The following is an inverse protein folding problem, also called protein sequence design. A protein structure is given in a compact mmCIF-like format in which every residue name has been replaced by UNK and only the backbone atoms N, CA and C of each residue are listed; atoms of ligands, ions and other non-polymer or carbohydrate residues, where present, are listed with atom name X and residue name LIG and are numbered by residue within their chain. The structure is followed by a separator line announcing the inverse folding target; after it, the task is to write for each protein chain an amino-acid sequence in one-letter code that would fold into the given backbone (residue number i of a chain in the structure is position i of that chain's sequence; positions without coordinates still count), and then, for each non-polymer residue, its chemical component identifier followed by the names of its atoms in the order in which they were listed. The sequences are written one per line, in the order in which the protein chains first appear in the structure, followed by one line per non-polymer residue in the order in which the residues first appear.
data_IF_702142326103
#
_entry.id   IF_702142326103
#
_cell.length_a   1.000
_cell.length_b   1.000
_cell.length_c   1.000
_cell.angle_alpha   90.00
_cell.angle_beta   90.00
_cell.angle_gamma   90.00
#
_symmetry.space_group_name_H-M   'P 1'
#
loop_
_entity.id
_entity.type
_entity.pdbx_description
1 polymer ?
#
# COMPACT_ATOMS: atom_id res chain seq x y z
N UNK A 1 -15.72 20.68 7.58
CA UNK A 1 -16.63 20.69 6.81
C UNK A 1 -16.85 22.25 5.50
N UNK A 2 -16.45 22.11 4.73
CA UNK A 2 -16.58 22.53 3.35
C UNK A 2 -17.82 22.89 2.48
N UNK A 3 -18.70 23.82 2.08
CA UNK A 3 -20.21 24.01 1.25
C UNK A 3 -21.06 22.51 1.99
N UNK A 4 -20.94 22.09 2.91
CA UNK A 4 -21.94 21.13 3.57
C UNK A 4 -21.56 20.02 2.98
N UNK A 5 -20.16 19.56 2.27
CA UNK A 5 -19.51 18.23 2.31
C UNK A 5 -17.76 18.22 3.00
N UNK A 6 -17.74 17.12 3.08
CA UNK A 6 -16.81 16.53 4.15
C UNK A 6 -15.22 16.71 3.44
N UNK A 7 -13.94 17.81 3.79
CA UNK A 7 -13.15 17.66 2.77
C UNK A 7 -11.43 17.51 4.21
N UNK A 8 -10.48 16.86 3.54
CA UNK A 8 -9.47 16.31 4.21
C UNK A 8 -8.07 17.65 3.96
N UNK A 9 -7.66 18.53 5.36
CA UNK A 9 -6.72 19.35 4.88
C UNK A 9 -5.55 18.88 5.62
N UNK A 10 -4.30 18.70 4.63
CA UNK A 10 -3.07 18.65 5.10
C UNK A 10 -2.15 19.59 4.16
N UNK A 11 -0.79 19.17 5.06
CA UNK A 11 0.47 19.81 4.32
C UNK A 11 1.01 19.56 2.96
N UNK A 12 0.85 20.86 2.27
CA UNK A 12 1.61 20.76 0.82
C UNK A 12 2.65 20.05 0.54
N UNK A 13 3.16 19.22 0.10
CA UNK A 13 4.65 18.69 -0.29
C UNK A 13 5.32 19.20 -1.69
N UNK A 14 6.26 20.32 -1.07
CA UNK A 14 6.40 20.95 -2.94
C UNK A 14 7.41 19.60 -3.10
N UNK A 15 7.39 18.76 -4.67
CA UNK A 15 8.30 17.89 -4.83
C UNK A 15 7.58 17.24 -6.06
N UNK A 16 8.53 15.82 -6.77
CA UNK A 16 7.66 15.38 -7.38
C UNK A 16 7.30 14.00 -6.96
N UNK A 17 6.55 13.26 -7.69
CA UNK A 17 5.67 11.90 -6.98
C UNK A 17 7.04 10.75 -7.58
N UNK A 18 7.36 9.65 -6.83
CA UNK A 18 8.26 8.75 -7.34
C UNK A 18 8.06 8.41 -8.52
N UNK A 19 6.84 7.99 -9.14
CA UNK A 19 6.04 7.84 -10.36
C UNK A 19 6.42 8.77 -11.78
N UNK A 20 6.69 9.73 -10.87
CA UNK A 20 6.90 11.05 -12.26
C UNK A 20 8.06 10.74 -12.58
N UNK A 21 9.06 10.23 -11.38
CA UNK A 21 10.74 10.54 -11.56
C UNK A 21 10.96 9.13 -12.55
N UNK A 22 10.52 8.02 -12.58
CA UNK A 22 10.61 7.12 -12.95
C UNK A 22 10.29 7.20 -14.55
N UNK A 23 9.15 7.33 -14.24
CA UNK A 23 8.22 8.07 -15.82
C UNK A 23 9.75 9.12 -16.70
N UNK A 24 10.07 10.13 -15.92
CA UNK A 24 11.32 10.77 -16.04
C UNK A 24 12.63 10.15 -16.80
N UNK A 25 13.03 9.39 -15.48
CA UNK A 25 14.24 9.22 -16.00
C UNK A 25 14.07 7.63 -15.71
N UNK A 26 13.97 6.52 -16.72
CA UNK A 26 13.89 5.12 -16.96
C UNK A 26 15.31 4.24 -16.63
N UNK A 27 16.10 5.06 -16.77
CA UNK A 27 17.45 4.48 -16.72
C UNK A 27 17.46 4.40 -15.01
N UNK A 28 16.90 5.13 -14.34
CA UNK A 28 16.73 4.83 -12.71
C UNK A 28 15.93 4.01 -12.12
N UNK A 29 15.42 3.46 -12.79
CA UNK A 29 13.82 2.64 -12.00
C UNK A 29 13.81 2.28 -11.22
N UNK A 30 15.49 1.22 -11.79
CA UNK A 30 15.85 0.26 -10.51
C UNK A 30 15.82 1.01 -9.15
N UNK A 31 17.09 1.59 -9.68
CA UNK A 31 16.95 3.08 -7.59
C UNK A 31 16.05 3.31 -7.30
N UNK A 32 14.69 3.94 -8.15
CA UNK A 32 13.62 4.20 -7.73
C UNK A 32 12.94 3.06 -7.11
N UNK A 33 12.93 1.62 -7.58
CA UNK A 33 11.77 0.86 -7.17
C UNK A 33 13.01 0.76 -5.77
N UNK A 34 14.14 0.00 -5.48
CA UNK A 34 15.29 -0.16 -4.08
C UNK A 34 14.60 1.14 -3.42
N UNK A 35 13.96 2.16 -3.81
CA UNK A 35 14.10 3.63 -2.36
C UNK A 35 12.45 3.22 -1.90
N UNK A 36 11.44 2.35 -3.09
CA UNK A 36 10.46 2.42 -2.63
C UNK A 36 10.30 1.25 -1.64
N UNK A 37 10.61 -0.29 -1.95
CA UNK A 37 11.21 -1.16 -0.85
C UNK A 37 11.30 -0.65 0.09
N UNK A 38 12.61 0.08 0.29
CA UNK A 38 13.16 0.59 1.63
C UNK A 38 12.20 1.09 2.33
N UNK A 39 11.58 2.13 1.65
CA UNK A 39 10.55 3.20 2.31
C UNK A 39 9.14 1.92 3.05
N UNK A 40 8.93 0.96 2.33
CA UNK A 40 8.11 0.04 2.23
C UNK A 40 8.44 -0.70 3.90
N UNK A 41 9.38 -1.26 3.87
CA UNK A 41 10.32 -2.10 4.94
C UNK A 41 10.64 -1.13 6.22
N UNK A 42 10.72 0.23 5.72
CA UNK A 42 10.80 1.33 6.94
C UNK A 42 8.74 1.19 7.53
N UNK A 43 8.28 1.29 6.99
CA UNK A 43 6.61 1.22 7.07
C UNK A 43 6.30 -0.03 8.04
N UNK A 44 7.01 -1.51 7.67
CA UNK A 44 6.56 -2.48 8.24
C UNK A 44 7.49 -2.60 9.33
N UNK A 45 8.59 -1.83 9.81
CA UNK A 45 9.05 -2.08 11.06
C UNK A 45 8.08 -1.49 11.97
N UNK A 46 7.19 -0.56 11.93
CA UNK A 46 6.41 0.17 12.56
C UNK A 46 5.25 -0.93 13.35
N UNK A 47 4.99 -0.36 14.41
CA UNK A 47 3.33 -0.88 15.05
C UNK A 47 2.40 -0.11 15.80
N UNK A 48 1.36 -0.13 15.41
CA UNK A 48 0.57 1.41 15.49
C UNK A 48 -1.23 0.44 16.41
N UNK A 49 -0.97 -0.17 17.18
CA UNK A 49 -2.28 -0.90 17.82
C UNK A 49 -3.56 -0.20 17.72
N UNK A 50 -3.63 1.26 17.49
CA UNK A 50 -4.88 1.89 16.94
C UNK A 50 -5.77 1.82 15.44
N UNK A 51 -5.00 0.90 14.93
CA UNK A 51 -5.00 0.63 13.66
C UNK A 51 -6.16 -0.45 13.47
N UNK A 52 -6.79 -0.58 12.49
CA UNK A 52 -7.72 -1.61 12.58
C UNK A 52 -7.46 -2.33 11.88
N UNK A 53 -7.18 -3.83 11.85
CA UNK A 53 -7.01 -5.05 11.47
C UNK A 53 -7.32 -5.53 10.38
N UNK A 54 -5.94 -5.65 9.19
CA UNK A 54 -6.17 -5.97 8.41
C UNK A 54 -7.02 -7.14 7.64
N UNK A 55 -6.50 -8.02 8.74
CA UNK A 55 -7.67 -9.41 8.87
C UNK A 55 -8.96 -9.38 8.67
N UNK A 56 -9.31 -8.46 9.22
CA UNK A 56 -10.69 -7.95 9.86
C UNK A 56 -11.43 -7.16 8.45
N UNK A 57 -10.62 -6.28 8.08
CA UNK A 57 -10.96 -5.74 6.44
C UNK A 57 -11.05 -6.39 5.56
N UNK A 58 -10.32 -7.97 5.06
CA UNK A 58 -10.73 -8.70 4.17
C UNK A 58 -11.46 -9.69 4.46
N UNK A 59 -11.84 -10.09 5.62
CA UNK A 59 -13.11 -10.77 5.68
C UNK A 59 -14.27 -10.02 5.60
N UNK A 60 -14.36 -9.04 5.79
CA UNK A 60 -15.35 -7.62 5.50
C UNK A 60 -15.70 -7.88 4.11
N UNK A 61 -14.28 -7.64 3.15
CA UNK A 61 -14.05 -7.54 1.76
C UNK A 61 -14.66 -9.19 1.35
N UNK A 62 -14.69 -10.45 1.66
CA UNK A 62 -14.61 -11.65 0.72
C UNK A 62 -16.24 -11.80 1.45
N UNK A 63 -17.15 -11.13 2.70
CA UNK A 63 -18.36 -11.49 2.25
C UNK A 63 -19.17 -10.38 1.96
N UNK A 64 -18.34 -9.31 1.72
CA UNK A 64 -18.99 -8.70 0.56
C UNK A 64 -19.55 -8.77 -0.51
N UNK A 65 -18.42 -9.77 -1.31
CA UNK A 65 -18.20 -10.18 -2.82
C UNK A 65 -19.19 -11.06 -2.88
N UNK A 66 -19.26 -10.76 -4.39
CA UNK A 66 -20.16 -11.47 -4.96
C UNK A 66 -19.70 -13.11 -5.46
N UNK A 67 -19.10 -13.43 -5.14
CA UNK A 67 -18.40 -14.75 -5.32
C UNK A 67 -19.40 -15.74 -4.53
N UNK A 68 -19.35 -17.11 -4.92
CA UNK A 68 -20.47 -18.11 -4.61
C UNK A 68 -19.80 -18.65 -3.31
N UNK A 69 -20.76 -19.07 -2.40
CA UNK A 69 -20.49 -19.55 -1.10
C UNK A 69 -19.81 -20.33 -0.38
N UNK A 70 -19.11 -21.14 -1.33
CA UNK A 70 -17.82 -22.40 -1.27
C UNK A 70 -16.90 -21.47 -1.52
N UNK A 71 -16.46 -20.66 -2.58
CA UNK A 71 -15.71 -19.88 -2.38
C UNK A 71 -15.49 -18.98 -1.74
N UNK A 72 -15.94 -18.20 -1.27
CA UNK A 72 -16.05 -17.30 0.23
C UNK A 72 -15.35 -18.02 1.70
N UNK A 73 -16.62 -19.28 1.30
CA UNK A 73 -15.60 -19.90 2.70
C UNK A 73 -14.08 -20.32 2.64
N UNK A 74 -13.73 -20.96 0.95
CA UNK A 74 -12.54 -21.57 1.11
C UNK A 74 -11.52 -20.45 1.26
N UNK A 75 -11.56 -18.66 1.02
CA UNK A 75 -11.06 -17.78 1.40
C UNK A 75 -10.43 -17.36 2.58
N UNK A 76 -12.23 -17.09 3.56
CA UNK A 76 -12.03 -17.21 4.96
C UNK A 76 -11.20 -18.27 5.27
N UNK A 77 -11.66 -19.45 5.01
CA UNK A 77 -10.71 -20.27 5.37
C UNK A 77 -9.01 -20.50 5.13
N UNK A 78 -8.67 -19.85 4.33
CA UNK A 78 -7.25 -19.44 3.95
C UNK A 78 -6.69 -17.86 4.63
N UNK A 79 -7.82 -17.96 4.67
CA UNK A 79 -7.20 -16.19 5.64
C UNK A 79 -6.98 -16.22 7.17
N UNK A 80 -7.80 -17.26 7.63
CA UNK A 80 -7.80 -17.61 8.96
C UNK A 80 -6.22 -18.28 9.28
N UNK A 81 -5.54 -19.26 8.17
CA UNK A 81 -4.84 -19.77 8.15
C UNK A 81 -3.71 -19.00 7.97
N UNK A 82 -3.39 -17.57 7.31
CA UNK A 82 -2.23 -17.09 7.66
C UNK A 82 -1.46 -16.28 8.97
N UNK A 83 -0.33 -16.78 9.48
CA UNK A 83 0.22 -15.74 10.17
C UNK A 83 -0.16 -14.64 10.38
N UNK A 84 -0.47 -14.36 12.01
CA UNK A 84 -0.75 -12.99 12.11
C UNK A 84 0.07 -12.29 12.95
N UNK A 85 0.06 -11.20 12.46
CA UNK A 85 1.44 -10.25 12.60
C UNK A 85 -0.11 -8.78 12.87
N UNK A 86 1.24 -7.61 13.62
CA UNK A 86 1.04 -6.23 14.22
C UNK A 86 1.59 -5.51 13.20
N UNK A 87 2.45 -5.29 12.05
CA UNK A 87 3.27 -4.73 11.31
C UNK A 87 1.92 -3.64 10.84
N UNK A 88 2.54 -2.39 10.90
CA UNK A 88 2.05 -0.96 9.82
C UNK A 88 1.44 -1.61 8.32
N UNK A 89 0.51 -1.36 8.06
CA UNK A 89 0.54 -2.37 6.70
C UNK A 89 -0.18 -0.60 5.60
N UNK A 90 0.56 -0.20 4.85
CA UNK A 90 -0.11 0.87 4.13
C UNK A 90 -1.38 1.05 3.00
N UNK A 91 -1.25 -0.46 2.91
CA UNK A 91 -2.61 -0.99 2.03
C UNK A 91 -2.72 -0.20 0.31
N UNK A 92 -1.67 0.72 0.17
CA UNK A 92 -1.91 1.47 -1.55
C UNK A 92 -0.39 1.89 -1.81
N UNK A 93 0.63 0.92 -1.22
CA UNK A 93 1.63 1.50 -1.54
C UNK A 93 2.22 0.76 -2.84
N UNK A 94 2.72 2.34 -3.73
CA UNK A 94 3.08 2.51 -5.10
C UNK A 94 3.73 3.72 -5.47
N UNK A 95 5.03 3.62 -6.32
CA UNK A 95 5.58 5.48 -6.28
C UNK A 95 4.12 6.80 -6.69
N UNK A 96 3.16 6.27 -6.70
CA UNK A 96 2.38 7.67 -7.05
C UNK A 96 1.95 8.38 -5.62
N UNK A 97 2.17 7.40 -4.50
CA UNK A 97 1.94 7.87 -3.14
C UNK A 97 3.10 8.15 -2.34
N UNK A 98 4.14 8.40 -2.75
CA UNK A 98 5.49 9.10 -2.74
C UNK A 98 5.97 10.06 -3.29
N UNK A 99 6.14 11.30 -2.22
CA UNK A 99 6.79 12.74 -2.86
C UNK A 99 8.34 12.69 -2.19
N UNK A 100 8.83 13.23 -3.18
CA UNK A 100 10.47 13.23 -3.27
C UNK A 100 10.37 14.48 -3.13
N UNK A 101 10.05 15.33 -1.82
CA UNK A 101 10.46 16.89 -1.83
C UNK A 101 12.14 17.45 -2.41
N UNK A 102 11.83 18.91 -2.44
CA UNK A 102 13.32 19.16 -3.08
C UNK A 102 14.46 19.36 -2.53
N UNK A 103 14.54 19.03 -1.21
CA UNK A 103 15.87 18.86 -0.23
C UNK A 103 15.93 16.92 -0.14
N UNK A 104 15.10 16.00 -0.97
CA UNK A 104 15.34 14.67 -1.22
C UNK A 104 14.80 13.90 0.61
N UNK A 105 14.04 14.68 0.87
CA UNK A 105 13.15 13.79 1.76
C UNK A 105 11.83 13.06 0.84
N UNK A 106 11.68 11.61 1.35
CA UNK A 106 10.65 11.40 0.80
C UNK A 106 9.28 10.94 1.77
N UNK A 107 8.53 11.43 1.50
CA UNK A 107 7.00 11.63 1.99
C UNK A 107 6.25 10.36 1.32
N UNK A 108 5.27 9.96 2.52
CA UNK A 108 4.37 8.69 2.01
C UNK A 108 2.83 9.24 2.20
N UNK A 109 2.18 9.14 0.91
CA UNK A 109 0.99 9.51 1.41
C UNK A 109 -0.21 8.91 1.36
N UNK A 110 -1.37 9.11 1.39
CA UNK A 110 -2.77 8.53 1.13
C UNK A 110 -2.52 7.25 2.30
N UNK A 111 -2.79 7.53 3.39
CA UNK A 111 -2.83 6.56 4.26
C UNK A 111 -4.39 5.91 5.00
N UNK A 112 -5.12 6.21 3.63
CA UNK A 112 -6.80 5.63 3.57
C UNK A 112 -7.15 4.92 4.09
N UNK A 113 -5.92 3.42 3.82
CA UNK A 113 -5.90 2.21 4.02
C UNK A 113 -5.57 1.49 5.05
N UNK A 114 -4.81 2.37 5.78
CA UNK A 114 -3.81 1.65 6.60
C UNK A 114 -4.49 0.49 7.10
N UNK A 115 -3.55 -0.15 7.76
CA UNK A 115 -4.43 -1.12 8.39
C UNK A 115 -3.20 -1.86 9.78
N UNK A 116 -3.50 -2.75 10.87
CA UNK A 116 -2.12 -3.42 11.45
C UNK A 116 -2.69 -4.78 10.64
N UNK A 117 -1.07 -5.10 10.67
CA UNK A 117 -1.48 -7.18 9.95
C UNK A 117 -0.10 -7.48 9.41
N UNK A 118 0.32 -8.59 8.42
CA UNK A 118 0.80 -9.00 8.05
C UNK A 118 1.72 -8.27 6.83
N UNK A 119 3.27 -7.86 6.99
CA UNK A 119 3.70 -7.25 6.22
C UNK A 119 3.64 -7.98 4.92
N UNK A 120 3.91 -8.74 4.66
CA UNK A 120 4.03 -9.94 3.37
C UNK A 120 2.47 -9.65 2.38
N UNK A 121 1.38 -9.50 3.22
CA UNK A 121 0.31 -9.47 2.74
C UNK A 121 0.34 -7.86 1.82
N UNK A 122 1.03 -6.38 2.65
CA UNK A 122 1.05 -5.30 1.90
C UNK A 122 2.45 -5.03 1.05
N UNK A 123 2.97 -6.18 1.06
CA UNK A 123 4.03 -6.34 -0.53
C UNK A 123 3.10 -7.09 -1.49
N UNK A 124 2.39 -8.28 -0.96
CA UNK A 124 1.99 -8.78 -1.96
C UNK A 124 0.82 -7.96 -2.56
N UNK A 125 0.30 -6.93 -2.10
CA UNK A 125 -0.73 -6.25 -2.46
C UNK A 125 0.04 -4.91 -3.78
N UNK A 126 1.24 -4.16 -2.91
CA UNK A 126 2.44 -3.49 -3.78
C UNK A 126 2.47 -4.03 -5.28
N UNK A 127 3.06 -5.78 -4.98
CA UNK A 127 3.14 -6.26 -6.21
C UNK A 127 1.97 -6.38 -7.04
N UNK A 128 1.14 -6.57 -6.67
CA UNK A 128 -0.51 -6.64 -7.63
C UNK A 128 -0.33 -5.48 -8.15
N UNK A 129 0.01 -4.11 -8.09
CA UNK A 129 -0.61 -3.34 -8.35
C UNK A 129 0.46 -3.08 -9.48
N UNK A 130 1.50 -3.07 -9.43
CA UNK A 130 2.69 -3.18 -10.45
C UNK A 130 2.30 -3.92 -11.41
N UNK A 131 1.95 -5.50 -10.90
CA UNK A 131 1.20 -6.25 -12.38
C UNK A 131 -0.13 -5.93 -13.06
N UNK A 132 -0.99 -5.09 -12.19
CA UNK A 132 -2.04 -5.05 -13.22
C UNK A 132 -1.92 -3.97 -13.77
N UNK A 133 -1.13 -2.60 -13.48
CA UNK A 133 -0.58 -1.93 -14.63
C UNK A 133 0.35 -1.82 -15.48
N UNK A 134 0.38 -3.37 -15.62
CA UNK A 134 1.62 -3.64 -16.80
C UNK A 134 2.89 -3.49 -16.42
N UNK A 135 3.81 -3.46 -15.44
CA UNK A 135 4.80 -3.39 -14.72
C UNK A 135 5.58 -4.50 -14.33
N UNK A 136 4.61 -6.14 -15.05
CA UNK A 136 5.19 -6.74 -14.32
C UNK A 136 7.07 -6.93 -14.41
N UNK A 137 7.47 -6.54 -14.85
CA UNK A 137 9.20 -6.27 -14.61
C UNK A 137 10.04 -5.56 -13.17
N UNK A 138 9.02 -3.93 -12.86
CA UNK A 138 8.95 -3.77 -11.65
C UNK A 138 8.69 -4.94 -10.83
N UNK A 139 7.83 -5.62 -11.00
CA UNK A 139 6.96 -6.40 -10.09
C UNK A 139 8.06 -7.48 -9.04
N UNK A 140 8.71 -7.61 -10.36
CA UNK A 140 9.37 -9.38 -9.72
C UNK A 140 10.89 -8.12 -9.36
N UNK A 141 11.22 -7.42 -9.27
CA UNK A 141 12.05 -6.87 -8.20
C UNK A 141 12.11 -6.57 -6.94
#
# INVERSE_FOLDING_TARGET
MVEGNWAIVSEFIKGKTLQQLIDEDAEKKDEYIELLVDLQLQVHSKVCPLLNKLKDKMNRKISASELDATTRYDLHTRLEGMPKHNKVCHGDFNPSNIIIAEDGTAYILDWSHATQGNASADAARTYLLFWLNGDIEGAKK
#
